data_IF_511070755841
#
_entry.id   IF_511070755841
#
_cell.length_a   1.000
_cell.length_b   1.000
_cell.length_c   1.000
_cell.angle_alpha   90.00
_cell.angle_beta   90.00
_cell.angle_gamma   90.00
#
_symmetry.space_group_name_H-M   'P 1'
#
loop_
_entity.id
_entity.type
_entity.pdbx_description
1 polymer ?
#
# COMPACT_ATOMS: atom_id res chain seq x y z
N UNK A 1 -6.67 -18.46 -31.12
CA UNK A 1 -5.78 -18.33 -30.18
C UNK A 1 -7.33 -19.04 -29.97
N UNK A 2 -6.99 -19.86 -28.40
CA UNK A 2 -8.35 -20.14 -27.49
C UNK A 2 -8.43 -18.97 -26.85
N UNK A 3 -9.48 -18.59 -26.65
CA UNK A 3 -9.72 -17.58 -25.30
C UNK A 3 -9.27 -18.20 -23.79
N UNK A 4 -8.38 -17.69 -23.47
CA UNK A 4 -8.04 -18.29 -21.86
C UNK A 4 -8.51 -17.12 -21.08
N UNK A 5 -9.19 -16.97 -21.31
CA UNK A 5 -9.85 -15.34 -20.11
C UNK A 5 -10.45 -16.58 -18.90
N UNK A 6 -10.96 -15.86 -18.13
CA UNK A 6 -11.61 -16.68 -16.96
C UNK A 6 -13.14 -16.63 -17.52
N UNK A 7 -13.52 -15.47 -17.93
CA UNK A 7 -15.04 -15.68 -18.46
C UNK A 7 -15.20 -16.79 -19.43
N UNK A 8 -14.35 -17.75 -20.57
CA UNK A 8 -14.48 -18.14 -21.82
C UNK A 8 -14.17 -19.54 -20.69
N UNK A 9 -13.53 -19.93 -19.86
CA UNK A 9 -13.88 -20.39 -19.15
C UNK A 9 -14.72 -21.31 -18.00
N UNK A 10 -15.44 -20.24 -17.35
CA UNK A 10 -16.55 -20.53 -16.57
C UNK A 10 -17.91 -20.36 -17.91
N UNK A 11 -17.88 -20.00 -18.97
CA UNK A 11 -18.80 -19.81 -19.61
C UNK A 11 -18.59 -21.41 -20.66
N UNK A 12 -17.34 -22.17 -20.61
CA UNK A 12 -17.80 -23.51 -21.44
C UNK A 12 -17.99 -24.10 -20.05
N UNK A 13 -17.91 -23.78 -18.88
CA UNK A 13 -18.90 -24.85 -18.08
C UNK A 13 -20.12 -24.91 -17.72
N UNK A 14 -20.37 -23.42 -18.65
CA UNK A 14 -22.28 -23.57 -17.99
C UNK A 14 -21.88 -22.64 -16.47
N UNK A 15 -20.80 -22.66 -15.69
CA UNK A 15 -20.32 -22.24 -14.31
C UNK A 15 -20.72 -20.72 -14.19
N UNK A 16 -21.05 -20.46 -12.88
CA UNK A 16 -21.10 -18.94 -12.35
C UNK A 16 -20.10 -18.37 -11.92
N UNK A 17 -19.61 -17.18 -11.87
CA UNK A 17 -18.55 -16.17 -11.48
C UNK A 17 -17.93 -16.30 -9.56
N UNK A 18 -19.42 -16.66 -9.08
CA UNK A 18 -19.27 -16.64 -7.39
C UNK A 18 -18.66 -17.56 -6.78
N UNK A 19 -18.35 -18.62 -7.09
CA UNK A 19 -17.43 -19.64 -6.57
C UNK A 19 -16.31 -19.28 -6.13
N UNK A 20 -15.55 -18.42 -7.53
CA UNK A 20 -14.62 -17.95 -7.18
C UNK A 20 -14.08 -16.71 -5.87
N UNK A 21 -15.39 -15.93 -6.19
CA UNK A 21 -15.01 -15.03 -4.72
C UNK A 21 -15.19 -15.56 -3.33
N UNK A 22 -15.62 -16.66 -2.93
CA UNK A 22 -15.86 -17.79 -2.51
C UNK A 22 -14.92 -18.49 -2.35
N UNK A 23 -13.62 -18.73 -2.86
CA UNK A 23 -12.50 -19.07 -2.80
C UNK A 23 -11.53 -18.31 -2.82
N UNK A 24 -11.58 -16.96 -3.05
CA UNK A 24 -11.16 -15.63 -2.41
C UNK A 24 -11.33 -15.70 -1.00
N UNK A 25 -12.17 -15.60 -0.36
CA UNK A 25 -12.59 -15.84 1.24
C UNK A 25 -11.90 -16.88 2.30
N UNK A 26 -11.62 -17.70 1.40
CA UNK A 26 -10.75 -18.83 2.04
C UNK A 26 -9.07 -18.76 1.61
N UNK A 27 -8.91 -17.85 1.70
CA UNK A 27 -7.48 -16.83 0.96
C UNK A 27 -6.78 -16.39 3.08
N UNK A 28 -6.36 -16.54 3.91
CA UNK A 28 -6.35 -16.14 5.20
C UNK A 28 -4.95 -15.36 4.96
N UNK A 29 -3.97 -15.06 4.10
CA UNK A 29 -2.86 -14.52 4.29
C UNK A 29 -3.14 -12.95 2.92
N UNK A 30 -4.39 -13.15 2.05
CA UNK A 30 -4.79 -12.04 0.70
C UNK A 30 -5.72 -11.22 1.33
N UNK A 31 -5.04 -10.10 1.08
CA UNK A 31 -6.42 -9.07 0.86
C UNK A 31 -6.61 -8.70 -0.62
N UNK A 32 -8.03 -8.66 -0.53
CA UNK A 32 -8.46 -8.45 -1.90
C UNK A 32 -10.04 -7.66 -2.20
N UNK A 33 -9.65 -6.68 -2.96
CA UNK A 33 -11.35 -5.54 -3.30
C UNK A 33 -11.64 -5.49 -4.12
N UNK A 34 -12.41 -5.24 -4.91
CA UNK A 34 -13.09 -4.06 -6.14
C UNK A 34 -13.72 -3.21 -5.59
N UNK A 35 -13.36 -2.29 -6.43
CA UNK A 35 -13.77 -0.87 -6.77
C UNK A 35 -14.49 -0.29 -7.45
N UNK A 36 -15.13 0.38 -7.75
CA UNK A 36 -15.97 1.22 -9.03
C UNK A 36 -15.31 2.36 -9.25
N UNK A 37 -15.58 3.00 -10.55
CA UNK A 37 -14.87 4.23 -11.06
C UNK A 37 -14.73 5.56 -10.29
N UNK A 38 -15.60 5.47 -9.43
CA UNK A 38 -16.14 6.16 -7.85
C UNK A 38 -15.34 6.21 -6.64
N UNK A 39 -14.13 5.13 -7.00
CA UNK A 39 -13.20 4.44 -5.46
C UNK A 39 -14.34 4.15 -4.37
N UNK A 40 -15.42 2.98 -4.45
CA UNK A 40 -16.62 3.08 -3.74
C UNK A 40 -16.68 1.48 -3.98
N UNK A 41 -15.84 0.66 -2.43
CA UNK A 41 -15.85 -0.73 -2.15
C UNK A 41 -16.99 -1.57 -2.85
N UNK A 42 -17.40 -2.37 -3.57
CA UNK A 42 -18.41 -2.98 -4.63
C UNK A 42 -18.09 -4.79 -3.76
N UNK A 43 -17.04 -4.52 -3.74
CA UNK A 43 -16.45 -6.28 -3.19
C UNK A 43 -15.19 -6.42 -2.11
N UNK A 44 -14.92 -7.33 -1.06
CA UNK A 44 -13.96 -7.22 -0.10
C UNK A 44 -14.24 -8.53 0.48
N UNK A 45 -12.94 -9.64 0.03
CA UNK A 45 -12.73 -10.54 1.16
C UNK A 45 -12.67 -10.85 2.52
N UNK A 46 -12.80 -11.62 3.46
CA UNK A 46 -13.15 -11.86 4.60
C UNK A 46 -12.11 -11.71 5.27
N UNK A 47 -10.68 -11.50 4.87
CA UNK A 47 -9.47 -11.22 5.48
C UNK A 47 -8.87 -9.61 5.40
N UNK A 48 -9.84 -8.81 4.18
CA UNK A 48 -9.40 -7.41 4.23
C UNK A 48 -10.56 -7.13 5.18
N UNK A 49 -12.14 -7.71 5.25
CA UNK A 49 -12.57 -7.42 5.62
C UNK A 49 -12.07 -6.94 7.39
N UNK A 50 -11.65 -8.41 7.99
CA UNK A 50 -11.21 -8.61 9.42
C UNK A 50 -10.11 -7.47 9.62
N UNK A 51 -9.48 -7.30 8.54
CA UNK A 51 -8.30 -6.52 8.73
C UNK A 51 -8.46 -4.95 8.88
N UNK A 52 -9.71 -4.71 8.33
CA UNK A 52 -10.29 -3.08 8.50
C UNK A 52 -10.93 -3.07 10.09
N UNK A 53 -10.96 -3.93 10.80
CA UNK A 53 -10.88 -4.03 11.87
C UNK A 53 -12.96 -4.11 11.68
N UNK A 54 -13.71 -4.95 10.46
CA UNK A 54 -15.08 -4.78 10.66
C UNK A 54 -15.44 -6.14 10.55
N UNK A 55 -16.39 -6.50 10.92
CA UNK A 55 -17.46 -7.27 11.22
C UNK A 55 -18.44 -7.98 10.05
N UNK A 56 -18.90 -6.93 9.28
CA UNK A 56 -19.82 -7.48 8.01
C UNK A 56 -19.22 -6.94 7.35
N UNK A 57 -19.31 -6.80 5.91
CA UNK A 57 -19.03 -6.39 4.34
C UNK A 57 -19.90 -5.18 4.49
N UNK A 58 -21.05 -5.18 4.69
CA UNK A 58 -22.07 -4.29 4.94
C UNK A 58 -21.80 -2.73 5.63
N UNK A 59 -20.61 -3.01 6.29
CA UNK A 59 -19.64 -2.10 7.23
C UNK A 59 -18.88 -1.20 6.41
N UNK A 60 -18.41 -1.96 4.47
CA UNK A 60 -17.42 -1.60 3.76
C UNK A 60 -18.06 -1.07 2.62
N UNK A 61 -19.09 -1.79 2.18
CA UNK A 61 -19.58 -2.35 0.82
C UNK A 61 -19.97 -0.70 0.58
N UNK A 62 -20.26 -0.03 -0.74
CA UNK A 62 -20.76 1.64 -0.56
C UNK A 62 -19.83 2.49 0.02
N UNK A 63 -18.76 2.14 0.99
CA UNK A 63 -17.67 3.14 1.29
C UNK A 63 -16.73 3.84 0.50
N UNK A 64 -15.84 4.44 0.63
CA UNK A 64 -14.90 4.67 -0.30
C UNK A 64 -13.70 4.49 0.62
N UNK A 65 -11.93 5.06 0.69
CA UNK A 65 -11.44 4.79 1.22
C UNK A 65 -11.34 5.83 2.48
N UNK A 66 -12.14 7.08 1.93
CA UNK A 66 -11.47 8.02 3.11
C UNK A 66 -12.68 7.79 4.48
N UNK A 67 -13.74 6.52 3.98
CA UNK A 67 -14.99 6.65 4.98
C UNK A 67 -14.45 5.56 5.97
N UNK A 68 -12.89 4.49 5.60
CA UNK A 68 -12.31 3.73 6.22
C UNK A 68 -11.14 3.77 6.99
N UNK A 69 -10.53 4.18 5.96
CA UNK A 69 -8.94 4.40 6.78
C UNK A 69 -8.35 6.40 7.01
N UNK A 70 -7.34 5.93 7.51
CA UNK A 70 -6.75 7.94 7.80
C UNK A 70 -6.51 8.25 5.98
N UNK A 71 -6.99 9.29 6.55
CA UNK A 71 -6.88 10.48 5.28
C UNK A 71 -5.63 10.57 4.40
N UNK A 72 -4.25 9.97 5.07
CA UNK A 72 -2.85 9.63 4.41
C UNK A 72 -3.05 8.91 3.39
N UNK A 73 -3.38 7.39 3.83
CA UNK A 73 -3.73 6.04 3.35
C UNK A 73 -4.83 6.63 2.32
N UNK A 74 -6.00 6.95 2.51
CA UNK A 74 -7.30 7.27 1.58
C UNK A 74 -6.69 7.87 0.55
N UNK A 75 -5.79 8.76 0.91
CA UNK A 75 -4.88 9.49 -0.72
C UNK A 75 -4.47 9.07 -1.31
N UNK A 76 -3.45 8.04 -0.81
CA UNK A 76 -2.51 7.25 -1.48
C UNK A 76 -3.26 6.08 -2.58
N UNK A 77 -4.50 5.38 -1.71
CA UNK A 77 -4.95 4.72 -2.03
C UNK A 77 -5.75 5.33 -3.68
N UNK A 78 -6.48 6.67 -3.60
CA UNK A 78 -7.40 7.04 -4.39
C UNK A 78 -6.24 7.63 -5.64
N UNK A 79 -5.22 7.99 -5.25
CA UNK A 79 -3.70 8.20 -6.45
C UNK A 79 -3.56 6.90 -7.32
N UNK A 80 -3.40 5.87 -6.55
CA UNK A 80 -3.30 4.31 -7.05
C UNK A 80 -4.54 4.01 -8.03
N UNK A 81 -5.63 4.52 -7.73
CA UNK A 81 -6.80 4.15 -7.87
C UNK A 81 -6.88 4.82 -9.43
N UNK A 82 -6.76 5.54 -9.24
CA UNK A 82 -7.00 6.85 -10.39
C UNK A 82 -5.71 6.68 -11.35
N UNK A 83 -4.67 6.10 -11.07
CA UNK A 83 -3.60 5.69 -11.97
C UNK A 83 -3.84 4.33 -12.70
N UNK A 84 -4.39 3.54 -12.02
CA UNK A 84 -5.04 1.95 -12.80
C UNK A 84 -6.44 2.22 -13.37
N UNK A 85 -7.00 3.40 -13.33
CA UNK A 85 -8.33 3.88 -14.12
C UNK A 85 -8.02 4.93 -15.48
N UNK A 86 -6.72 4.81 -15.33
CA UNK A 86 -6.27 5.41 -16.88
C UNK A 86 -5.23 3.66 -17.28
N UNK A 87 -5.48 2.71 -17.27
CA UNK A 87 -5.23 1.83 -17.88
C UNK A 87 -3.79 1.08 -17.36
N UNK A 88 -3.00 1.75 -16.44
CA UNK A 88 -1.96 1.50 -15.79
C UNK A 88 -1.98 0.30 -14.91
N UNK A 89 -1.60 -0.70 -14.46
CA UNK A 89 -1.53 -1.61 -13.51
C UNK A 89 -0.51 -1.03 -12.59
N UNK A 90 -0.11 -1.74 -11.66
CA UNK A 90 0.28 -1.64 -9.94
C UNK A 90 0.44 -3.09 -10.18
N UNK A 91 1.83 -3.77 -10.65
CA UNK A 91 2.02 -4.98 -10.21
C UNK A 91 3.21 -5.10 -8.77
N UNK A 92 2.63 -6.03 -8.24
CA UNK A 92 3.91 -6.62 -7.25
C UNK A 92 4.68 -5.13 -6.50
N UNK A 93 4.16 -4.31 -6.65
CA UNK A 93 4.85 -3.00 -5.69
C UNK A 93 4.72 -3.33 -4.08
N UNK A 94 5.77 -3.47 -3.87
CA UNK A 94 6.09 -3.33 -2.30
C UNK A 94 5.86 -2.13 -1.26
N UNK A 95 5.43 -2.12 -0.57
CA UNK A 95 4.63 -1.05 -0.19
C UNK A 95 4.63 -0.95 1.65
N UNK A 96 4.85 -0.15 2.54
CA UNK A 96 4.65 0.05 3.79
C UNK A 96 3.21 0.60 4.00
N UNK A 97 2.06 0.05 4.91
CA UNK A 97 1.08 0.85 5.20
C UNK A 97 0.94 0.30 6.90
N UNK A 98 0.29 1.21 7.59
CA UNK A 98 0.22 1.40 9.17
C UNK A 98 -1.29 0.48 9.60
N UNK A 99 -1.17 -0.80 9.71
CA UNK A 99 -2.50 -1.05 10.51
C UNK A 99 -2.52 -1.47 11.79
N UNK A 100 -3.38 -1.22 12.49
CA UNK A 100 -3.69 -0.69 13.99
C UNK A 100 -2.18 -0.11 14.69
N UNK A 101 -1.79 0.91 14.04
CA UNK A 101 -0.65 1.79 14.29
C UNK A 101 0.60 0.67 14.22
N UNK A 102 0.54 -0.50 13.64
CA UNK A 102 1.87 -1.44 13.40
C UNK A 102 2.25 -1.15 11.96
N UNK A 103 3.27 -0.95 12.05
CA UNK A 103 4.08 -1.06 10.11
C UNK A 103 4.08 -2.57 9.59
N UNK A 104 3.63 -2.75 8.55
CA UNK A 104 3.37 -3.75 7.36
C UNK A 104 4.03 -3.52 6.15
N UNK A 105 5.13 -4.82 5.74
CA UNK A 105 4.98 -4.47 4.55
C UNK A 105 4.28 -5.62 3.62
N UNK A 106 3.41 -5.04 2.68
CA UNK A 106 2.70 -5.83 1.82
C UNK A 106 3.75 -5.57 0.20
N UNK A 107 3.01 -6.67 -0.87
CA UNK A 107 3.20 -6.71 -1.75
C UNK A 107 1.74 -6.88 -2.32
N UNK A 108 1.28 -5.44 -3.28
CA UNK A 108 0.31 -5.09 -3.76
C UNK A 108 0.45 -5.41 -5.36
N UNK A 109 -0.81 -5.70 -5.93
CA UNK A 109 -1.08 -5.34 -7.20
C UNK A 109 -2.37 -5.21 -7.72
N UNK A 110 -2.66 -4.00 -8.34
CA UNK A 110 -3.84 -3.50 -8.54
C UNK A 110 -4.07 -3.56 -10.41
N UNK A 111 -5.33 -4.17 -10.98
CA UNK A 111 -5.80 -4.35 -11.73
C UNK A 111 -6.77 -3.10 -12.74
N UNK A 112 -7.11 -2.96 -13.54
CA UNK A 112 -8.46 -2.16 -13.93
C UNK A 112 -9.21 -3.51 -14.16
N UNK A 113 -10.37 -2.92 -13.75
CA UNK A 113 -11.65 -4.16 -13.74
C UNK A 113 -12.66 -3.19 -15.35
N UNK A 114 -12.67 -4.58 -16.42
CA UNK A 114 -13.18 -4.15 -17.52
C UNK A 114 -14.50 -4.62 -17.98
N UNK A 115 -15.53 -3.94 -17.89
CA UNK A 115 -16.77 -4.56 -19.00
C UNK A 115 -16.22 -5.65 -19.93
N UNK A 116 -17.73 -6.43 -20.25
CA UNK A 116 -17.64 -7.15 -21.69
C UNK A 116 -17.36 -5.89 -23.31
N UNK A 117 -17.48 -4.92 -22.80
CA UNK A 117 -16.75 -3.81 -23.67
C UNK A 117 -15.64 -3.39 -23.69
N UNK A 118 -15.46 -3.88 -23.17
CA UNK A 118 -13.52 -3.72 -22.68
C UNK A 118 -13.14 -2.35 -21.95
N UNK A 119 -14.61 -1.48 -21.64
CA UNK A 119 -14.42 -0.11 -20.76
C UNK A 119 -13.93 -0.61 -19.26
N UNK A 120 -12.74 0.49 -19.11
CA UNK A 120 -12.89 0.21 -17.20
C UNK A 120 -14.02 0.73 -16.75
N UNK A 121 -14.38 0.06 -15.87
CA UNK A 121 -15.55 0.36 -15.21
C UNK A 121 -14.80 0.36 -13.66
N UNK A 122 -13.76 -0.02 -13.10
CA UNK A 122 -13.53 0.13 -11.93
C UNK A 122 -11.77 -0.52 -11.91
N UNK A 123 -11.48 -0.76 -10.06
CA UNK A 123 -10.08 -1.45 -9.98
C UNK A 123 -10.60 -2.61 -9.21
N UNK A 124 -9.73 -3.55 -9.63
CA UNK A 124 -9.62 -4.33 -8.46
C UNK A 124 -7.66 -5.02 -7.71
N UNK A 125 -8.12 -5.11 -6.67
CA UNK A 125 -6.47 -5.16 -6.19
C UNK A 125 -6.31 -6.52 -5.38
N UNK A 126 -5.18 -6.38 -5.28
CA UNK A 126 -4.32 -7.91 -4.13
C UNK A 126 -3.44 -7.63 -3.39
N UNK A 127 -3.34 -7.39 -1.75
CA UNK A 127 -1.90 -7.61 -1.57
C UNK A 127 -1.85 -8.48 -0.38
N UNK A 128 -0.99 -8.74 -0.34
CA UNK A 128 0.04 -10.27 0.52
C UNK A 128 0.97 -9.66 1.93
N UNK A 129 0.78 -10.10 2.65
CA UNK A 129 2.04 -9.90 3.79
C UNK A 129 3.13 -10.41 2.98
N UNK A 130 4.33 -9.28 3.12
CA UNK A 130 5.43 -10.22 2.14
C UNK A 130 6.44 -10.02 3.77
N UNK A 131 6.11 -11.80 3.68
CA UNK A 131 6.97 -12.75 4.62
C UNK A 131 8.53 -12.78 4.42
N UNK A 132 9.66 -12.22 5.55
CA UNK A 132 10.57 -12.53 5.61
C UNK A 132 11.30 -13.01 4.80
N UNK A 133 11.17 -14.21 4.30
CA UNK A 133 11.21 -15.66 3.44
C UNK A 133 11.06 -15.14 1.73
N UNK A 134 10.41 -14.12 1.52
CA UNK A 134 9.53 -14.69 0.00
C UNK A 134 10.31 -13.23 -0.71
N UNK A 135 11.99 -13.19 -0.66
CA UNK A 135 13.10 -13.02 -1.38
C UNK A 135 12.65 -12.91 -2.93
N UNK A 136 11.92 -13.89 -3.40
CA UNK A 136 11.62 -14.40 -4.75
C UNK A 136 10.90 -13.38 -5.52
N UNK A 137 9.98 -12.59 -4.98
CA UNK A 137 8.77 -11.52 -5.16
C UNK A 137 9.73 -9.81 -5.34
N UNK A 138 10.34 -10.26 -4.59
CA UNK A 138 11.41 -8.81 -4.50
C UNK A 138 11.97 -9.06 -5.42
N UNK A 139 12.89 -9.64 -5.85
CA UNK A 139 14.02 -10.38 -7.21
C UNK A 139 13.11 -9.75 -8.72
N UNK A 140 11.82 -10.03 -9.08
CA UNK A 140 11.39 -9.51 -10.40
C UNK A 140 11.60 -7.88 -10.71
N UNK A 141 11.25 -7.05 -9.45
CA UNK A 141 11.29 -5.69 -9.56
C UNK A 141 13.29 -5.10 -9.47
N UNK A 142 12.97 -4.39 -10.25
CA UNK A 142 14.51 -3.58 -10.63
C UNK A 142 14.77 -2.66 -9.50
N UNK A 143 13.68 -2.17 -8.73
CA UNK A 143 14.00 -1.20 -7.70
C UNK A 143 13.99 -2.45 -6.44
N UNK A 144 13.65 -3.87 -6.47
CA UNK A 144 13.92 -4.76 -5.43
C UNK A 144 14.63 -4.33 -4.63
N UNK A 145 16.00 -4.01 -4.80
CA UNK A 145 17.22 -3.66 -4.18
C UNK A 145 17.18 -2.68 -3.16
N UNK A 146 16.90 -1.26 -3.81
CA UNK A 146 16.48 0.03 -3.48
C UNK A 146 15.51 -0.12 -2.32
N UNK A 147 14.42 -0.88 -2.30
CA UNK A 147 13.38 -1.14 -1.26
C UNK A 147 14.18 -2.11 0.04
N UNK A 148 14.72 -3.01 -0.42
CA UNK A 148 15.48 -3.72 0.95
C UNK A 148 16.37 -3.08 1.83
N UNK A 149 17.05 -2.33 0.82
CA UNK A 149 18.12 -0.79 1.64
C UNK A 149 17.25 0.10 2.47
N UNK A 150 15.79 0.42 1.57
CA UNK A 150 15.17 1.01 2.40
C UNK A 150 14.65 0.46 3.68
N UNK A 151 14.26 -0.39 3.92
CA UNK A 151 13.38 -1.24 4.59
C UNK A 151 14.84 -1.72 5.59
N UNK A 152 15.81 -1.71 5.62
CA UNK A 152 16.52 -1.99 6.65
C UNK A 152 17.50 -0.34 7.41
N UNK A 153 17.58 0.03 6.63
CA UNK A 153 18.35 1.70 6.58
C UNK A 153 17.73 3.03 6.53
N UNK A 154 16.25 3.01 6.90
CA UNK A 154 15.15 4.42 6.58
C UNK A 154 15.49 5.29 7.50
N UNK A 155 16.22 4.86 8.63
CA UNK A 155 16.12 5.66 10.12
C UNK A 155 17.83 6.20 9.80
N UNK A 156 18.70 5.84 8.52
CA UNK A 156 20.18 6.60 8.43
C UNK A 156 20.12 7.35 7.46
N UNK A 157 20.59 8.22 7.08
CA UNK A 157 20.88 9.21 6.34
C UNK A 157 21.25 8.03 4.64
N UNK A 158 19.96 8.19 4.21
CA UNK A 158 20.01 7.65 3.02
C UNK A 158 20.33 8.44 1.67
N UNK A 159 21.38 7.95 0.94
CA UNK A 159 21.81 8.36 -0.43
C UNK A 159 21.21 7.47 -1.80
N UNK A 160 20.37 8.68 -2.19
CA UNK A 160 19.98 8.25 -3.50
C UNK A 160 20.59 7.37 -4.42
N UNK A 161 21.72 7.57 -4.73
CA UNK A 161 22.60 7.94 -5.80
C UNK A 161 23.35 6.12 -5.49
N UNK A 162 23.82 6.11 -3.91
CA UNK A 162 24.17 4.74 -3.73
C UNK A 162 22.69 3.67 -3.95
N UNK A 163 21.44 3.90 -3.74
CA UNK A 163 20.39 2.98 -4.26
C UNK A 163 20.28 2.93 -5.21
N UNK A 164 20.58 4.18 -6.48
CA UNK A 164 20.78 3.88 -7.42
C UNK A 164 21.61 3.02 -8.30
N UNK A 165 22.35 2.77 -7.78
CA UNK A 165 24.00 2.11 -7.94
C UNK A 165 23.50 0.48 -7.58
N UNK A 166 22.70 0.28 -6.28
CA UNK A 166 22.43 -0.55 -5.69
C UNK A 166 21.69 -1.67 -7.47
N UNK A 167 20.78 -0.71 -7.80
CA UNK A 167 19.59 -1.20 -8.58
C UNK A 167 20.24 -1.26 -10.05
N UNK A 168 21.67 -1.14 -10.26
CA UNK A 168 22.30 -1.12 -11.33
C UNK A 168 21.85 0.18 -12.61
N UNK A 169 21.18 0.84 -12.10
CA UNK A 169 20.48 2.12 -12.52
C UNK A 169 21.03 3.67 -12.53
N UNK A 170 21.37 4.26 -13.74
CA UNK A 170 21.56 5.94 -13.56
C UNK A 170 20.54 6.51 -12.60
N UNK A 171 20.93 7.47 -11.93
CA UNK A 171 20.11 8.40 -11.12
C UNK A 171 19.30 8.77 -11.60
N UNK A 172 19.06 9.28 -12.90
CA UNK A 172 17.51 9.74 -13.64
C UNK A 172 17.29 8.67 -14.16
N UNK A 173 17.59 7.41 -14.59
CA UNK A 173 16.72 5.85 -14.60
C UNK A 173 15.99 5.91 -13.52
N UNK A 174 16.72 5.76 -12.28
CA UNK A 174 16.13 5.53 -10.84
C UNK A 174 15.14 6.53 -10.61
N UNK A 175 15.41 7.76 -10.35
CA UNK A 175 14.00 8.42 -10.01
C UNK A 175 13.43 8.42 -11.16
N UNK A 176 13.41 8.21 -12.29
CA UNK A 176 12.05 7.84 -13.72
C UNK A 176 10.96 6.60 -12.89
N UNK A 177 12.07 5.73 -13.09
CA UNK A 177 11.44 4.25 -12.46
C UNK A 177 10.35 4.65 -11.53
N UNK A 178 11.53 4.69 -10.16
CA UNK A 178 10.98 5.00 -8.92
C UNK A 178 9.41 5.70 -8.36
N UNK A 179 10.02 7.25 -9.71
CA UNK A 179 8.56 7.86 -9.67
C UNK A 179 7.11 7.08 -10.25
N UNK A 180 7.53 6.43 -11.26
CA UNK A 180 6.79 5.18 -12.06
C UNK A 180 5.69 4.05 -11.28
N UNK A 181 7.01 3.81 -10.59
CA UNK A 181 6.24 2.77 -9.72
C UNK A 181 5.30 3.42 -8.28
N UNK A 182 6.25 4.01 -7.31
CA UNK A 182 5.80 5.00 -6.27
C UNK A 182 4.92 6.17 -5.99
N UNK A 183 4.62 6.41 -6.95
CA UNK A 183 4.47 8.18 -7.67
C UNK A 183 4.09 9.12 -6.97
N UNK A 184 5.89 9.29 -6.62
CA UNK A 184 6.78 9.58 -5.53
C UNK A 184 7.66 9.74 -5.66
N UNK A 185 9.06 10.89 -5.34
CA UNK A 185 10.37 10.84 -5.46
C UNK A 185 10.70 9.81 -4.19
N UNK A 186 11.60 9.19 -4.55
CA UNK A 186 12.79 8.56 -3.66
C UNK A 186 12.79 9.15 -2.04
N UNK A 187 13.28 10.57 -2.33
CA UNK A 187 12.87 11.10 -0.52
C UNK A 187 11.71 11.32 -0.11
N UNK A 188 10.77 11.14 -0.50
CA UNK A 188 9.29 11.79 -0.38
C UNK A 188 9.09 10.37 0.13
N UNK A 189 9.12 9.42 -0.56
CA UNK A 189 8.82 8.06 0.38
C UNK A 189 9.79 7.84 1.26
N UNK A 190 11.23 7.90 1.59
CA UNK A 190 11.72 7.90 2.77
C UNK A 190 11.36 8.68 3.65
N UNK A 191 10.79 9.54 3.86
CA UNK A 191 10.17 10.55 4.96
C UNK A 191 8.91 10.11 5.19
N UNK A 192 7.50 9.48 4.19
CA UNK A 192 6.73 9.09 4.15
C UNK A 192 6.65 7.38 5.35
N UNK A 193 7.29 7.05 4.94
CA UNK A 193 7.72 5.65 5.64
C UNK A 193 8.13 6.30 7.25
N UNK A 194 9.30 7.30 7.51
CA UNK A 194 9.93 7.33 8.75
C UNK A 194 8.83 8.22 9.48
N UNK A 195 7.77 8.43 9.07
CA UNK A 195 6.40 9.37 9.60
C UNK A 195 5.74 7.72 10.01
N UNK A 196 5.67 6.98 8.99
CA UNK A 196 4.88 5.61 9.53
C UNK A 196 5.18 4.86 10.68
N UNK A 197 6.53 4.59 10.27
CA UNK A 197 6.83 4.07 11.07
C UNK A 197 7.02 4.66 12.89
N UNK A 198 7.29 5.62 13.05
CA UNK A 198 7.25 6.34 14.25
C UNK A 198 5.36 6.03 14.55
N UNK A 199 4.38 5.71 13.49
CA UNK A 199 3.15 5.66 14.73
C UNK A 199 3.44 4.73 15.67
N UNK A 200 3.59 3.27 15.62
CA UNK A 200 3.96 2.15 16.40
C UNK A 200 4.46 2.79 17.75
N UNK A 201 5.44 3.34 17.60
CA UNK A 201 6.50 3.92 19.05
C UNK A 201 5.64 5.08 19.48
N UNK A 202 4.87 5.90 18.80
CA UNK A 202 3.87 7.12 19.56
C UNK A 202 2.96 6.43 20.39
N UNK A 203 2.45 5.39 19.98
CA UNK A 203 1.02 4.98 20.29
C UNK A 203 1.78 3.66 21.64
N UNK A 204 2.85 2.68 21.42
CA UNK A 204 2.85 1.93 22.25
C UNK A 204 4.09 2.32 23.22
N UNK A 205 5.06 3.21 23.01
CA UNK A 205 5.91 3.51 24.16
C UNK A 205 5.11 5.26 24.82
N UNK A 206 5.85 5.36 25.65
CA UNK A 206 5.83 6.39 27.17
C UNK A 206 7.03 7.70 26.59
N UNK A 207 7.71 7.14 25.64
CA UNK A 207 9.70 8.08 25.20
C UNK A 207 8.98 9.23 24.41
N UNK A 208 9.71 10.73 24.55
CA UNK A 208 9.88 11.67 24.34
C UNK A 208 9.74 11.60 22.37
N UNK A 209 8.66 12.50 22.14
CA UNK A 209 8.69 12.86 20.96
C UNK A 209 9.76 13.02 19.84
N UNK A 210 10.59 13.45 21.07
CA UNK A 210 12.09 13.77 20.37
C UNK A 210 12.96 12.81 20.08
N UNK A 211 12.80 11.88 20.48
CA UNK A 211 13.56 10.39 20.39
C UNK A 211 13.06 9.78 19.57
N UNK A 212 11.40 9.40 19.54
CA UNK A 212 11.28 8.68 18.04
C UNK A 212 11.30 9.35 17.09
N UNK A 213 11.32 10.62 17.11
CA UNK A 213 11.77 11.47 16.09
C UNK A 213 13.37 10.75 15.37
N UNK A 214 14.23 10.78 16.31
CA UNK A 214 15.77 10.84 16.13
C UNK A 214 15.88 8.80 15.66
N UNK A 215 14.91 8.26 16.33
CA UNK A 215 15.06 7.02 15.71
C UNK A 215 14.54 6.47 14.62
N UNK A 216 13.50 7.19 13.99
CA UNK A 216 13.18 7.33 13.00
C UNK A 216 13.79 7.93 12.09
N UNK A 217 14.79 8.71 12.48
CA UNK A 217 16.06 9.04 11.21
C UNK A 217 15.88 10.63 10.86
N UNK A 218 14.87 11.38 11.87
CA UNK A 218 14.58 12.83 11.36
C UNK A 218 15.90 13.22 12.53
N UNK A 219 16.61 14.63 12.02
CA UNK A 219 17.21 15.59 12.33
C UNK A 219 16.84 16.20 13.55
N UNK A 220 15.29 16.58 13.93
CA UNK A 220 15.44 17.22 14.92
C UNK A 220 13.38 17.21 15.00
N UNK A 221 13.17 17.15 16.13
CA UNK A 221 11.51 17.41 15.92
C UNK A 221 10.52 18.01 15.59
N UNK A 222 11.12 19.12 15.18
CA UNK A 222 9.97 20.59 14.63
C UNK A 222 10.43 19.75 13.33
N UNK A 223 11.27 19.58 12.73
CA UNK A 223 10.97 19.11 11.20
C UNK A 223 10.33 17.49 11.35
N UNK A 224 10.11 16.45 12.33
CA UNK A 224 9.34 15.25 12.32
C UNK A 224 7.94 16.28 12.55
N UNK A 225 7.51 16.78 13.79
CA UNK A 225 6.05 17.84 13.72
C UNK A 225 5.51 17.84 12.54
N UNK A 226 6.60 18.75 11.59
CA UNK A 226 5.74 19.29 10.44
C UNK A 226 5.47 18.15 9.05
N UNK A 227 6.48 17.05 8.97
CA UNK A 227 6.44 16.43 8.09
C UNK A 227 5.26 15.19 8.72
N UNK A 228 4.70 15.01 10.25
CA UNK A 228 4.28 13.90 10.57
C UNK A 228 2.57 14.77 10.40
N UNK A 229 2.54 16.04 10.40
CA UNK A 229 1.49 16.24 10.35
C UNK A 229 0.99 16.88 9.23
N UNK A 230 2.25 16.76 7.82
CA UNK A 230 1.31 17.24 6.27
C UNK A 230 1.21 15.62 5.87
N UNK A 231 1.89 14.46 6.77
CA UNK A 231 1.16 13.35 6.19
C UNK A 231 0.30 12.74 6.65
N UNK A 232 -0.12 12.28 7.98
CA UNK A 232 -0.81 12.47 9.13
C UNK A 232 -2.29 13.08 8.96
N UNK A 233 -2.08 14.48 9.05
CA UNK A 233 -3.42 14.97 9.10
C UNK A 233 -3.08 15.85 10.57
N UNK A 234 -2.47 15.72 11.67
CA UNK A 234 -2.38 15.72 12.87
C UNK A 234 -0.51 15.76 13.33
N UNK A 235 -0.22 16.58 14.39
CA UNK A 235 0.47 16.32 15.47
C UNK A 235 0.79 15.23 16.03
N UNK A 236 2.46 14.90 16.00
CA UNK A 236 2.39 13.34 16.93
C UNK A 236 1.97 13.72 18.02
N UNK A 237 2.06 14.54 18.87
CA UNK A 237 1.34 14.60 19.98
C UNK A 237 0.00 14.56 20.00
N UNK A 238 -1.27 15.07 19.27
CA UNK A 238 -2.09 14.73 18.82
C UNK A 238 -2.63 13.16 18.56
N UNK A 239 -2.03 12.62 17.63
CA UNK A 239 -2.17 10.85 17.53
C UNK A 239 -1.92 10.07 18.53
N UNK A 240 -0.89 10.58 19.51
CA UNK A 240 -0.69 9.90 20.77
C UNK A 240 -1.38 9.46 21.23
N UNK A 241 -2.09 10.97 21.66
CA UNK A 241 -3.20 11.70 22.50
C UNK A 241 -4.46 10.81 22.13
N UNK A 242 -4.93 10.60 20.68
CA UNK A 242 -6.04 10.05 20.61
C UNK A 242 -5.95 8.19 20.42
N UNK A 243 -4.59 7.55 20.48
CA UNK A 243 -4.21 6.33 20.11
C UNK A 243 -3.86 5.50 21.04
N UNK A 244 -2.85 6.36 22.08
CA UNK A 244 -2.46 5.38 23.09
C UNK A 244 -3.79 5.39 24.33
N UNK A 245 -3.92 4.17 24.80
CA UNK A 245 -4.69 3.65 25.91
C UNK A 245 -4.09 4.24 26.90
#
# INVERSE_FOLDING_TARGET
MPDTTLEAATRSLGARIDPIFELLDHLKDVLFWIKDKKGVFRWVNTTLMLHIGRSSRDQIIGRTDFDLFEPYLANQYQMDDAHVLRGRPITSRVELIVFHHTPRWLVTSKLPVRNARGRIVGTAGVATMAAQEESRIWTESRLAPAMAFIKEHYHEPVSIRAMAQTCGLSLGSFHRQFRDTYLCTPHTYVRQLRVRMSCHALVFSRRAIAAVAAECGFSDQSHFTKEFRRIMGETPRNYRRRHSR
#
